data_IF_489592378360
#
_entry.id   IF_489592378360
#
_cell.length_a   1.000
_cell.length_b   1.000
_cell.length_c   1.000
_cell.angle_alpha   90.00
_cell.angle_beta   90.00
_cell.angle_gamma   90.00
#
_symmetry.space_group_name_H-M   'P 1'
#
loop_
_entity.id
_entity.type
_entity.pdbx_description
1 polymer ?
#
# COMPACT_ATOMS: atom_id res chain seq x y z
N UNK A 1 24.79 4.71 15.54
CA UNK A 1 24.80 4.24 14.41
C UNK A 1 24.60 3.13 14.17
N UNK A 2 23.29 2.78 13.03
CA UNK A 2 22.45 1.78 12.76
C UNK A 2 23.85 0.84 12.16
N UNK A 3 24.03 0.05 13.06
CA UNK A 3 25.12 -1.04 12.40
C UNK A 3 25.02 -2.18 11.72
N UNK A 4 24.32 -1.88 10.64
CA UNK A 4 24.48 -2.86 9.15
C UNK A 4 23.17 -3.41 9.26
N UNK A 5 22.40 -3.31 8.24
CA UNK A 5 21.37 -4.02 7.19
C UNK A 5 21.62 -4.89 6.65
N UNK A 6 20.71 -5.85 6.48
CA UNK A 6 21.60 -7.19 5.74
C UNK A 6 20.96 -6.14 4.49
N UNK A 7 21.77 -6.92 3.52
CA UNK A 7 22.21 -6.08 2.04
C UNK A 7 21.03 -6.43 0.64
N UNK A 8 20.19 -7.75 1.16
CA UNK A 8 18.46 -8.06 0.53
C UNK A 8 17.48 -6.75 1.24
N UNK A 9 18.13 -5.86 2.67
CA UNK A 9 16.40 -5.11 2.29
C UNK A 9 16.76 -3.75 1.47
N UNK A 10 15.84 -3.86 0.99
CA UNK A 10 15.52 -2.24 0.35
C UNK A 10 15.21 -1.08 1.39
N UNK A 11 16.01 -0.61 1.47
CA UNK A 11 15.75 0.81 2.37
C UNK A 11 15.10 1.95 2.15
N UNK A 12 13.82 2.49 2.11
CA UNK A 12 13.27 3.61 2.14
C UNK A 12 13.24 4.55 2.96
N UNK A 13 13.41 5.58 2.77
CA UNK A 13 13.33 6.73 3.56
C UNK A 13 12.15 7.28 3.27
N UNK A 14 11.03 7.45 4.45
CA UNK A 14 9.58 8.47 4.20
C UNK A 14 9.94 9.35 5.58
N UNK A 15 10.85 10.45 5.45
CA UNK A 15 10.90 11.71 6.19
C UNK A 15 10.59 12.63 5.22
N UNK A 16 10.15 13.84 5.39
CA UNK A 16 10.05 14.90 5.02
C UNK A 16 11.14 15.68 4.41
N UNK A 17 12.17 15.40 5.03
CA UNK A 17 13.31 15.83 4.63
C UNK A 17 14.17 14.75 4.60
N UNK A 18 15.58 14.67 3.37
CA UNK A 18 16.27 13.55 3.47
C UNK A 18 17.39 13.79 4.52
N UNK A 19 17.42 12.60 5.71
CA UNK A 19 18.22 12.80 6.57
C UNK A 19 19.31 12.65 6.61
N UNK A 20 19.85 13.95 7.06
CA UNK A 20 21.90 14.17 7.19
C UNK A 20 22.40 13.01 7.17
N UNK A 21 22.05 12.37 8.40
CA UNK A 21 22.80 11.25 8.15
C UNK A 21 22.79 9.71 7.20
N UNK A 22 21.57 10.37 6.33
CA UNK A 22 21.82 8.79 5.61
C UNK A 22 22.01 8.98 4.63
N UNK A 23 22.78 7.34 4.50
CA UNK A 23 24.10 7.38 3.34
C UNK A 23 23.40 7.75 2.39
N UNK A 24 23.91 8.34 1.09
CA UNK A 24 23.33 8.60 -0.84
C UNK A 24 22.70 6.87 -1.18
N UNK A 25 21.75 7.34 -1.68
CA UNK A 25 21.66 6.25 -2.76
C UNK A 25 20.47 5.32 -2.35
N UNK A 26 19.86 5.56 -0.79
CA UNK A 26 18.75 5.51 -0.50
C UNK A 26 17.72 5.79 -0.95
N UNK A 27 16.78 4.73 -1.22
CA UNK A 27 15.31 5.23 -2.29
C UNK A 27 14.38 6.20 -1.10
N UNK A 28 14.31 7.31 -1.41
CA UNK A 28 13.47 8.34 -0.74
C UNK A 28 11.84 8.74 -1.33
N UNK A 29 10.94 8.56 -0.87
CA UNK A 29 10.11 8.74 -0.88
C UNK A 29 9.27 9.60 -0.02
N UNK A 30 9.44 11.37 -0.08
CA UNK A 30 8.73 12.37 0.78
C UNK A 30 7.40 12.35 0.99
N UNK A 31 6.72 11.73 -0.33
CA UNK A 31 5.62 11.53 -0.58
C UNK A 31 4.99 10.76 0.50
N UNK A 32 5.71 9.56 0.79
CA UNK A 32 4.83 8.80 2.10
C UNK A 32 5.13 9.50 3.46
N UNK A 33 5.73 10.43 3.44
CA UNK A 33 6.39 11.50 4.48
C UNK A 33 5.03 12.34 5.60
N UNK A 34 4.63 12.48 6.26
CA UNK A 34 3.46 13.64 6.83
C UNK A 34 3.82 15.27 6.52
N UNK A 35 2.09 15.69 6.22
CA UNK A 35 2.96 17.13 5.90
C UNK A 35 3.65 18.04 7.05
N UNK A 36 4.10 18.77 6.21
CA UNK A 36 5.15 20.28 7.26
C UNK A 36 4.04 20.53 8.70
N UNK A 37 2.69 21.00 7.81
CA UNK A 37 1.79 21.32 9.02
C UNK A 37 0.96 20.47 10.35
N UNK A 38 0.87 19.03 9.59
CA UNK A 38 0.80 18.01 10.69
C UNK A 38 1.89 17.47 11.49
N UNK A 39 3.43 17.28 11.01
CA UNK A 39 4.34 17.26 11.69
C UNK A 39 4.36 18.84 13.16
N UNK A 40 4.34 19.78 12.61
CA UNK A 40 4.05 20.99 13.35
C UNK A 40 3.16 20.89 14.11
N UNK A 41 2.21 20.84 14.30
CA UNK A 41 0.95 20.46 14.80
C UNK A 41 0.78 19.31 16.22
N UNK A 42 1.84 18.43 15.68
CA UNK A 42 2.33 16.95 16.65
C UNK A 42 3.01 17.58 17.36
N UNK A 43 4.67 17.88 16.77
CA UNK A 43 5.33 18.55 17.75
C UNK A 43 5.10 19.72 18.87
N UNK A 44 4.33 20.32 18.42
CA UNK A 44 3.88 20.98 19.33
C UNK A 44 2.75 20.69 20.06
N UNK A 45 2.17 19.86 20.23
CA UNK A 45 1.33 19.03 21.31
C UNK A 45 -0.11 19.82 21.12
N UNK A 46 -0.20 20.35 20.28
CA UNK A 46 -1.48 20.70 19.50
C UNK A 46 -2.59 19.62 19.27
N UNK A 47 -2.23 18.53 18.67
CA UNK A 47 -3.31 17.09 18.55
C UNK A 47 -2.73 15.99 19.47
N UNK A 48 -3.72 15.15 19.36
CA UNK A 48 -3.24 13.99 20.35
C UNK A 48 -2.81 13.10 19.22
N UNK A 49 -2.92 11.85 19.58
CA UNK A 49 -1.92 11.18 19.03
C UNK A 49 -2.86 10.24 17.65
N UNK A 50 -4.48 9.87 18.28
CA UNK A 50 -5.71 9.59 17.78
C UNK A 50 -5.81 11.13 16.46
N UNK A 51 -5.45 11.93 16.46
CA UNK A 51 -6.35 13.27 15.58
C UNK A 51 -4.90 12.91 14.18
N UNK A 52 -3.58 12.85 15.13
CA UNK A 52 -2.48 12.38 13.83
C UNK A 52 -2.80 11.49 13.30
N UNK A 53 -3.26 10.89 13.79
CA UNK A 53 -3.38 9.16 12.84
C UNK A 53 -4.71 9.41 11.88
N UNK A 54 -5.41 10.21 11.97
CA UNK A 54 -6.64 10.29 11.25
C UNK A 54 -5.97 10.96 9.93
N UNK A 55 -5.36 12.39 10.25
CA UNK A 55 -4.89 13.45 9.65
C UNK A 55 -4.26 13.24 8.41
N UNK A 56 -3.02 12.12 8.89
CA UNK A 56 -2.12 11.27 7.82
C UNK A 56 -2.81 10.63 7.33
N UNK A 57 -3.79 9.61 8.22
CA UNK A 57 -4.49 8.65 6.66
C UNK A 57 -5.21 9.47 5.80
N UNK A 58 -5.94 10.72 6.26
CA UNK A 58 -6.55 11.18 4.99
C UNK A 58 -5.59 11.73 4.13
N UNK A 59 -3.96 12.26 4.46
CA UNK A 59 -2.92 13.16 3.45
C UNK A 59 -2.42 11.53 2.28
N UNK A 60 -2.56 10.25 3.27
CA UNK A 60 -2.59 8.84 2.63
C UNK A 60 -3.70 8.66 1.35
N UNK A 61 -4.90 9.37 2.06
CA UNK A 61 -5.84 9.19 0.66
C UNK A 61 -5.78 9.39 -0.89
N UNK A 62 -4.77 10.11 -0.93
CA UNK A 62 -4.65 10.73 -2.60
C UNK A 62 -5.05 9.58 -3.61
N UNK A 63 -5.15 9.76 -4.94
CA UNK A 63 -4.81 8.45 -5.75
C UNK A 63 -3.56 7.95 -5.99
N UNK A 64 -2.80 9.26 -6.02
CA UNK A 64 -1.44 8.97 -6.75
C UNK A 64 -0.37 8.47 -5.54
N UNK A 65 -0.97 8.83 -3.94
CA UNK A 65 0.14 8.27 -2.93
C UNK A 65 -0.76 6.79 -2.97
N UNK A 66 -2.30 6.32 -2.90
CA UNK A 66 -2.90 5.03 -2.87
C UNK A 66 -2.08 3.96 -3.94
N UNK A 67 -1.83 4.75 -5.08
CA UNK A 67 -1.07 3.84 -6.12
C UNK A 67 0.22 3.44 -5.74
N UNK A 68 1.02 4.09 -4.65
CA UNK A 68 2.41 3.75 -4.16
C UNK A 68 2.40 3.15 -3.11
N UNK A 69 1.63 3.04 -2.31
CA UNK A 69 0.89 2.16 -1.26
C UNK A 69 0.65 0.77 -1.93
N UNK A 70 -0.26 0.45 -2.99
CA UNK A 70 -0.48 -0.71 -3.85
C UNK A 70 0.60 -1.13 -4.49
N UNK A 71 1.87 -0.27 -4.62
CA UNK A 71 3.01 -0.78 -5.62
C UNK A 71 3.70 -1.66 -4.14
N UNK A 72 3.50 -0.93 -3.08
CA UNK A 72 4.36 -1.65 -1.79
C UNK A 72 4.02 -3.05 -1.58
N UNK A 73 2.34 -2.97 -1.62
CA UNK A 73 1.68 -4.18 -1.08
C UNK A 73 2.16 -5.11 -2.07
N UNK A 74 1.97 -4.92 -3.54
CA UNK A 74 2.52 -5.93 -4.20
C UNK A 74 3.89 -6.41 -4.08
N UNK A 75 4.71 -5.49 -4.10
CA UNK A 75 6.44 -6.08 -3.02
C UNK A 75 6.11 -6.72 -2.11
N UNK A 76 5.28 -6.73 -1.16
CA UNK A 76 5.26 -7.67 0.08
C UNK A 76 4.53 -8.85 -0.14
N UNK A 77 3.70 -8.98 -1.56
CA UNK A 77 3.63 -9.87 -2.07
C UNK A 77 4.07 -11.12 -2.47
N UNK A 78 5.33 -10.29 -3.44
CA UNK A 78 6.34 -10.60 -3.49
C UNK A 78 7.17 -11.31 -3.07
N UNK A 79 7.08 -11.24 -1.07
CA UNK A 79 8.33 -11.47 -0.66
C UNK A 79 9.44 -10.40 -0.88
N UNK A 80 9.26 -9.67 -1.54
CA UNK A 80 10.95 -8.45 -1.43
C UNK A 80 10.36 -7.53 -0.05
N UNK A 81 11.58 -7.47 1.08
CA UNK A 81 11.72 -7.41 1.69
C UNK A 81 12.21 -5.92 2.07
N UNK A 82 10.89 -4.62 2.83
CA UNK A 82 11.12 -3.17 2.55
C UNK A 82 10.96 -2.90 4.09
N UNK A 83 12.03 -1.77 4.28
CA UNK A 83 11.71 -0.98 5.54
C UNK A 83 11.78 0.11 5.17
N UNK A 84 10.84 1.14 6.32
CA UNK A 84 10.68 2.14 5.96
C UNK A 84 11.78 2.90 7.15
N UNK A 85 11.90 3.96 7.33
CA UNK A 85 12.80 4.29 7.85
C UNK A 85 12.37 5.89 8.05
N UNK A 86 12.09 6.42 9.19
CA UNK A 86 11.18 7.86 9.71
C UNK A 86 12.78 8.11 10.64
N UNK A 87 12.58 9.37 11.11
CA UNK A 87 13.10 10.07 11.95
C UNK A 87 13.03 9.53 13.35
N UNK A 88 11.99 9.73 13.68
CA UNK A 88 11.39 9.08 15.42
C UNK A 88 12.06 8.00 15.70
N UNK A 89 12.23 7.83 16.75
CA UNK A 89 13.62 6.76 17.08
C UNK A 89 12.19 5.59 17.73
N UNK A 90 11.52 6.49 18.77
CA UNK A 90 10.35 5.40 19.45
C UNK A 90 9.26 5.56 18.47
N UNK A 91 8.37 4.11 19.00
CA UNK A 91 6.99 4.55 18.61
C UNK A 91 6.34 5.53 19.42
N UNK A 92 5.11 6.21 19.49
CA UNK A 92 4.14 5.57 18.17
C UNK A 92 4.61 6.40 17.06
N UNK A 93 4.88 6.54 15.43
CA UNK A 93 5.31 7.29 14.58
C UNK A 93 4.80 6.83 13.36
N UNK A 94 4.92 7.86 11.99
CA UNK A 94 4.17 7.31 10.99
C UNK A 94 4.32 6.04 10.13
N UNK A 95 5.61 5.63 10.33
CA UNK A 95 5.94 3.80 9.96
C UNK A 95 4.84 3.02 10.35
N UNK A 96 4.25 3.25 11.56
CA UNK A 96 3.58 2.18 12.22
C UNK A 96 2.30 2.15 11.35
N UNK A 97 1.51 3.44 10.76
CA UNK A 97 0.23 3.99 10.53
C UNK A 97 0.47 3.50 8.70
N UNK A 98 1.39 3.80 8.39
CA UNK A 98 2.23 3.38 6.39
C UNK A 98 2.14 1.94 6.64
N UNK A 99 2.49 1.40 7.96
CA UNK A 99 2.41 -0.14 7.59
C UNK A 99 0.97 -0.64 7.24
N UNK A 100 0.21 -0.57 8.37
CA UNK A 100 -0.85 -0.55 8.55
C UNK A 100 -1.64 -0.71 7.55
N UNK A 101 -1.53 0.61 6.47
CA UNK A 101 -2.09 0.96 5.12
C UNK A 101 -1.71 -0.05 4.48
N UNK A 102 -0.35 -0.45 3.97
CA UNK A 102 -0.11 -1.27 3.61
C UNK A 102 -0.60 -2.86 3.50
N UNK A 103 -0.79 -3.17 4.91
CA UNK A 103 -1.20 -4.30 5.11
C UNK A 103 -2.51 -4.33 4.82
N UNK A 104 -3.18 -3.55 5.28
CA UNK A 104 -4.86 -3.09 4.60
C UNK A 104 -4.82 -3.45 2.91
N UNK A 105 -4.11 -3.05 2.05
CA UNK A 105 -3.54 -3.03 0.68
C UNK A 105 -3.32 -4.43 0.23
N UNK A 106 -2.75 -5.22 0.83
CA UNK A 106 -2.14 -6.61 0.71
C UNK A 106 -3.27 -7.35 1.12
N UNK A 107 -4.51 -6.88 1.99
CA UNK A 107 -5.80 -7.98 2.13
C UNK A 107 -6.83 -7.41 1.25
N UNK A 108 -6.81 -6.46 0.45
CA UNK A 108 -7.42 -5.93 -0.59
C UNK A 108 -7.07 -6.45 -1.94
N UNK A 109 -5.63 -6.49 -2.03
CA UNK A 109 -5.19 -7.05 -2.96
C UNK A 109 -5.42 -8.50 -3.45
N UNK A 110 -5.80 -9.69 -2.39
CA UNK A 110 -5.97 -10.77 -2.30
C UNK A 110 -7.43 -10.85 -2.44
N UNK A 111 -8.12 -9.98 -2.17
CA UNK A 111 -9.78 -10.01 -2.78
C UNK A 111 -9.73 -10.13 -4.02
N UNK A 112 -10.06 -11.48 -4.34
CA UNK A 112 -10.23 -11.55 -5.65
C UNK A 112 -10.68 -10.43 -6.79
N UNK A 113 -10.49 -10.49 -7.88
CA UNK A 113 -10.80 -9.63 -9.04
C UNK A 113 -10.91 -10.06 -10.26
N UNK A 114 -12.10 -9.93 -11.18
CA UNK A 114 -11.88 -11.00 -12.35
C UNK A 114 -11.28 -9.93 -13.37
N UNK A 115 -10.36 -10.82 -13.83
CA UNK A 115 -9.33 -10.06 -14.76
C UNK A 115 -9.80 -8.84 -15.91
N UNK A 116 -10.75 -9.77 -16.58
CA UNK A 116 -11.27 -9.42 -17.81
C UNK A 116 -12.42 -8.27 -17.42
N UNK A 117 -12.74 -7.86 -16.77
CA UNK A 117 -14.27 -7.10 -16.33
C UNK A 117 -13.71 -5.99 -15.11
N UNK A 118 -12.64 -6.30 -14.30
CA UNK A 118 -12.69 -5.36 -13.31
C UNK A 118 -13.33 -5.70 -11.89
N UNK A 119 -14.30 -6.49 -12.44
CA UNK A 119 -15.37 -6.95 -10.95
C UNK A 119 -14.42 -7.32 -9.91
N UNK A 120 -13.78 -6.56 -8.75
CA UNK A 120 -13.86 -7.21 -7.13
C UNK A 120 -14.90 -8.01 -6.82
N UNK A 121 -14.67 -9.03 -6.71
CA UNK A 121 -15.62 -9.85 -5.79
C UNK A 121 -16.00 -9.31 -4.28
N UNK A 122 -17.25 -8.71 -4.35
CA UNK A 122 -17.38 -8.08 -3.48
C UNK A 122 -17.54 -8.88 -1.78
N UNK A 123 -17.20 -10.25 -2.45
CA UNK A 123 -17.29 -10.89 -0.94
C UNK A 123 -16.22 -11.31 -0.51
N UNK A 124 -15.73 -11.01 0.75
CA UNK A 124 -14.39 -11.51 1.68
C UNK A 124 -14.47 -13.11 1.51
N UNK A 125 -14.71 -13.77 0.53
CA UNK A 125 -14.02 -15.23 0.85
C UNK A 125 -12.76 -15.37 0.09
N UNK A 126 -11.92 -15.62 0.41
CA UNK A 126 -10.63 -16.01 -0.13
C UNK A 126 -10.66 -16.75 -1.68
N UNK A 127 -9.35 -16.77 -2.32
CA UNK A 127 -9.60 -17.31 -3.42
C UNK A 127 -9.35 -19.13 -2.94
N UNK A 128 -8.99 -19.27 -2.00
CA UNK A 128 -8.82 -20.69 -1.39
C UNK A 128 -10.61 -20.99 -1.11
N UNK A 129 -11.16 -20.48 -0.24
CA UNK A 129 -12.60 -20.98 -0.01
C UNK A 129 -13.09 -20.81 -1.14
N UNK A 130 -12.89 -20.09 -2.29
CA UNK A 130 -13.78 -19.91 -3.57
C UNK A 130 -13.33 -21.50 -4.67
N UNK A 131 -11.91 -21.72 -4.26
CA UNK A 131 -11.49 -23.49 -4.83
C UNK A 131 -12.19 -24.38 -3.65
N UNK A 132 -12.27 -24.38 -2.68
CA UNK A 132 -12.77 -25.37 -1.87
C UNK A 132 -14.66 -25.75 -2.20
N UNK A 133 -15.41 -24.78 -2.71
CA UNK A 133 -16.77 -24.64 -3.08
C UNK A 133 -17.06 -25.31 -4.74
N UNK A 134 -15.96 -25.50 -5.25
CA UNK A 134 -16.30 -26.60 -6.34
C UNK A 134 -16.86 -25.63 -7.74
N UNK A 135 -17.64 -24.31 -7.41
CA UNK A 135 -18.65 -23.72 -8.62
C UNK A 135 -17.42 -23.11 -9.62
N UNK A 136 -18.03 -23.73 -10.86
CA UNK A 136 -17.09 -22.76 -11.91
C UNK A 136 -17.66 -21.18 -11.87
N UNK A 137 -16.65 -20.53 -11.77
CA UNK A 137 -16.29 -19.15 -11.30
C UNK A 137 -16.39 -18.24 -12.87
N UNK A 138 -17.65 -18.26 -13.21
CA UNK A 138 -18.01 -17.24 -13.93
C UNK A 138 -18.48 -15.87 -13.67
N UNK A 139 -17.71 -15.20 -14.28
CA UNK A 139 -17.85 -13.64 -13.50
C UNK A 139 -19.32 -13.09 -13.79
N UNK A 140 -20.52 -12.73 -13.24
CA UNK A 140 -21.38 -12.58 -13.57
C UNK A 140 -21.89 -11.43 -14.60
N UNK A 141 -20.80 -10.63 -14.42
CA UNK A 141 -20.58 -9.65 -15.47
C UNK A 141 -20.37 -10.14 -16.86
N UNK A 142 -19.47 -10.47 -17.20
CA UNK A 142 -18.71 -10.62 -18.18
C UNK A 142 -18.78 -12.21 -18.94
N UNK A 143 -18.91 -13.09 -17.98
CA UNK A 143 -19.38 -14.96 -18.68
C UNK A 143 -18.07 -15.58 -18.19
N UNK A 144 -16.91 -14.36 -18.16
CA UNK A 144 -15.19 -15.28 -18.04
C UNK A 144 -15.14 -15.72 -16.90
N UNK A 145 -14.19 -17.00 -16.67
CA UNK A 145 -14.01 -17.61 -15.52
C UNK A 145 -13.06 -16.65 -14.31
N UNK A 146 -13.31 -16.12 -13.87
CA UNK A 146 -12.57 -15.69 -13.04
C UNK A 146 -11.19 -16.50 -12.57
N UNK A 147 -9.86 -16.32 -13.65
CA UNK A 147 -8.99 -16.48 -13.66
C UNK A 147 -8.42 -16.76 -12.10
N UNK A 148 -7.57 -17.86 -11.37
CA UNK A 148 -6.96 -17.87 -10.42
C UNK A 148 -5.64 -16.54 -10.98
N UNK A 149 -6.39 -15.33 -9.77
CA UNK A 149 -5.72 -14.09 -9.70
C UNK A 149 -4.25 -14.37 -9.80
N UNK A 150 -3.39 -14.39 -11.25
CA UNK A 150 -2.03 -14.44 -11.10
C UNK A 150 -1.38 -13.18 -9.93
N UNK A 151 -0.43 -13.80 -9.32
CA UNK A 151 -0.30 -12.37 -8.52
C UNK A 151 -0.09 -11.24 -8.98
N UNK A 152 -0.46 -10.23 -8.58
CA UNK A 152 -0.48 -8.71 -9.27
C UNK A 152 1.46 -8.61 -10.05
N UNK A 153 2.43 -9.08 -8.78
CA UNK A 153 3.51 -9.86 -10.23
C UNK A 153 3.24 -9.94 -11.56
N UNK A 154 2.58 -10.48 -12.16
CA UNK A 154 2.02 -11.19 -13.32
C UNK A 154 1.20 -10.30 -14.03
N UNK A 155 0.27 -9.19 -13.27
CA UNK A 155 -0.48 -8.23 -13.94
C UNK A 155 0.56 -6.67 -14.75
N UNK A 156 0.45 -6.77 -15.93
CA UNK A 156 1.08 -5.76 -16.84
C UNK A 156 0.52 -4.48 -16.08
N UNK A 157 1.41 -3.31 -16.40
CA UNK A 157 1.60 -2.23 -15.64
C UNK A 157 0.13 -1.65 -16.42
N UNK A 158 -0.09 -1.32 -17.51
CA UNK A 158 -1.64 -1.24 -18.32
C UNK A 158 -2.66 -1.33 -17.54
N UNK A 159 -2.62 -2.47 -17.30
CA UNK A 159 -3.92 -2.85 -16.75
C UNK A 159 -4.24 -2.17 -15.41
N UNK A 160 -3.04 -2.27 -14.27
CA UNK A 160 -3.44 -1.72 -13.25
C UNK A 160 -3.69 -0.25 -13.33
N UNK A 161 -3.00 0.45 -14.72
CA UNK A 161 -3.77 2.10 -14.89
C UNK A 161 -5.07 1.45 -15.48
N UNK A 162 -6.08 0.99 -15.70
CA UNK A 162 -7.40 0.71 -16.14
C UNK A 162 -8.16 0.82 -15.34
N UNK A 163 -7.52 0.38 -14.08
CA UNK A 163 -8.41 -0.06 -12.81
C UNK A 163 -8.40 1.27 -12.67
N UNK A 164 -8.00 2.90 -12.53
CA UNK A 164 -7.65 3.64 -11.80
C UNK A 164 -8.71 4.68 -12.49
N UNK A 165 -8.72 4.51 -13.77
CA UNK A 165 -9.05 5.33 -14.70
C UNK A 165 -10.83 5.19 -14.84
N UNK A 166 -11.44 3.77 -14.80
CA UNK A 166 -12.93 4.10 -14.59
C UNK A 166 -13.30 3.75 -12.89
N UNK A 167 -12.48 3.87 -11.97
CA UNK A 167 -12.99 4.78 -10.80
C UNK A 167 -13.46 5.90 -11.10
N UNK A 168 -13.37 6.61 -11.56
CA UNK A 168 -13.15 8.22 -11.83
C UNK A 168 -14.77 7.69 -13.07
N UNK A 169 -15.41 6.89 -13.43
CA UNK A 169 -16.38 6.93 -14.20
C UNK A 169 -17.53 6.84 -13.72
N UNK A 170 -17.59 5.87 -12.13
CA UNK A 170 -19.00 5.18 -11.86
C UNK A 170 -19.29 6.22 -10.97
N UNK A 171 -19.40 8.09 -11.26
CA UNK A 171 -20.25 8.55 -10.38
C UNK A 171 -21.88 8.99 -11.83
#
# INVERSE_FOLDING_TARGET
MIDSYPETDILIVISRYYPRYAPPGLMFKPELAPSVALLSDWKAGKISWKEYEARYRVEMSTPEIQLLIMQYANRVTSKQVHRFLCYEKEPPCHRFILKDLIDEAVKKSTSGGCVNCGRVTRFGVSLEEMNKRGRERRCPRCGENYDVLKPLSEVPDNVLKFFVENKRRGK
#
